data_IF_825167885053
#
_entry.id   IF_825167885053
#
_cell.length_a   1.000
_cell.length_b   1.000
_cell.length_c   1.000
_cell.angle_alpha   90.00
_cell.angle_beta   90.00
_cell.angle_gamma   90.00
#
_symmetry.space_group_name_H-M   'P 1'
#
loop_
_entity.id
_entity.type
_entity.pdbx_description
1 polymer ?
#
# COMPACT_ATOMS: atom_id res chain seq x y z
N UNK A 1 4.55 -2.05 35.68
CA UNK A 1 4.12 -0.79 35.25
C UNK A 1 3.53 -0.90 34.07
N UNK A 2 2.45 -1.63 33.20
CA UNK A 2 1.51 -1.16 32.10
C UNK A 2 0.83 -0.72 31.31
N UNK A 3 0.02 0.86 31.95
CA UNK A 3 -0.42 1.66 32.07
C UNK A 3 -0.86 1.85 30.33
N UNK A 4 0.15 2.04 29.76
CA UNK A 4 -0.11 2.74 28.20
C UNK A 4 -0.32 1.52 27.64
N UNK A 5 -0.04 0.64 27.66
CA UNK A 5 -0.21 -0.84 26.88
C UNK A 5 -1.55 -1.27 27.44
N UNK A 6 -2.29 -1.19 28.16
CA UNK A 6 -3.24 -1.35 28.71
C UNK A 6 -4.24 -0.42 28.30
N UNK A 7 -4.47 0.77 28.08
CA UNK A 7 -5.13 1.79 27.73
C UNK A 7 -4.73 1.89 26.08
N UNK A 8 -4.30 1.15 25.49
CA UNK A 8 -4.13 0.89 24.25
C UNK A 8 -4.56 -0.42 23.83
N UNK A 9 -5.04 -1.24 24.30
CA UNK A 9 -5.44 -2.57 24.46
C UNK A 9 -6.97 -1.97 24.33
N UNK A 10 -7.08 -1.88 25.60
CA UNK A 10 -8.65 -1.52 26.00
C UNK A 10 -9.30 -0.19 24.99
N UNK A 11 -8.44 0.48 24.16
CA UNK A 11 -8.93 1.05 23.31
C UNK A 11 -8.94 0.11 21.72
N UNK A 12 -8.51 -0.21 21.25
CA UNK A 12 -8.26 -1.42 20.60
C UNK A 12 -9.73 -2.62 20.60
N UNK A 13 -9.87 -3.30 22.10
CA UNK A 13 -11.05 -3.87 22.07
C UNK A 13 -12.40 -3.24 21.73
N UNK A 14 -12.35 -1.84 21.90
CA UNK A 14 -13.31 -0.88 21.97
C UNK A 14 -14.07 -0.72 20.18
N UNK A 15 -12.91 -0.41 19.19
CA UNK A 15 -12.85 -0.42 17.96
C UNK A 15 -13.27 -2.09 17.22
N UNK A 16 -12.79 -3.04 17.65
CA UNK A 16 -12.86 -4.63 17.51
C UNK A 16 -14.91 -4.35 17.64
N UNK A 17 -15.05 -4.34 19.36
CA UNK A 17 -16.32 -4.51 19.06
C UNK A 17 -17.08 -3.68 18.11
N UNK A 18 -17.23 -2.44 18.09
CA UNK A 18 -17.84 -1.81 17.14
C UNK A 18 -17.51 -2.14 15.58
N UNK A 19 -16.61 -3.06 15.02
CA UNK A 19 -16.67 -3.41 13.59
C UNK A 19 -16.73 -5.08 13.83
N UNK A 20 -17.08 -5.37 14.59
CA UNK A 20 -17.24 -7.05 14.59
C UNK A 20 -19.19 -7.10 14.37
N UNK A 21 -19.36 -7.69 13.85
CA UNK A 21 -21.06 -8.25 13.33
C UNK A 21 -21.71 -9.62 14.43
N UNK A 22 -20.28 -10.68 14.25
CA UNK A 22 -20.80 -11.81 14.86
C UNK A 22 -19.31 -11.76 15.94
N UNK A 23 -19.32 -11.88 16.90
CA UNK A 23 -18.18 -12.06 17.88
C UNK A 23 -17.09 -13.21 17.56
N UNK A 24 -17.31 -14.22 16.29
CA UNK A 24 -16.73 -15.11 16.10
C UNK A 24 -15.83 -14.47 14.96
N UNK A 25 -16.06 -13.08 14.08
CA UNK A 25 -15.35 -12.81 13.11
C UNK A 25 -14.23 -11.54 13.44
N UNK A 26 -14.02 -12.00 14.43
CA UNK A 26 -13.08 -10.76 15.41
C UNK A 26 -11.69 -10.93 14.88
N UNK A 27 -11.50 -11.85 13.86
CA UNK A 27 -10.04 -12.19 14.05
C UNK A 27 -9.81 -11.21 12.68
N UNK A 28 -11.36 -11.65 11.52
CA UNK A 28 -11.07 -10.74 10.14
C UNK A 28 -11.27 -9.71 10.45
N UNK A 29 -11.93 -9.15 11.29
CA UNK A 29 -11.91 -7.60 11.96
C UNK A 29 -10.66 -6.98 12.52
N UNK A 30 -9.90 -7.90 13.06
CA UNK A 30 -8.42 -7.45 13.22
C UNK A 30 -7.48 -6.69 12.89
N UNK A 31 -7.12 -7.00 11.32
CA UNK A 31 -6.19 -5.91 10.57
C UNK A 31 -6.78 -4.52 10.50
N UNK A 32 -8.26 -4.79 9.66
CA UNK A 32 -9.34 -3.34 10.15
C UNK A 32 -8.43 -2.44 11.03
N UNK A 33 -9.32 -3.23 12.72
CA UNK A 33 -9.24 -2.33 13.59
C UNK A 33 -8.16 -1.96 13.93
N UNK A 34 -6.71 -2.35 13.32
CA UNK A 34 -5.65 -1.82 13.71
C UNK A 34 -5.36 -0.98 13.24
N UNK A 35 -5.52 -0.53 11.68
CA UNK A 35 -5.27 0.10 10.86
C UNK A 35 -5.96 1.38 11.04
N UNK A 36 -7.81 1.28 11.58
CA UNK A 36 -7.74 2.50 12.03
C UNK A 36 -7.87 3.14 13.27
N UNK A 37 -6.71 2.33 14.40
CA UNK A 37 -6.09 2.72 15.26
C UNK A 37 -5.38 3.81 15.36
N UNK A 38 -4.44 3.18 14.12
CA UNK A 38 -3.10 3.44 13.38
C UNK A 38 -3.06 4.70 13.13
N UNK A 39 -4.05 5.31 12.01
CA UNK A 39 -4.00 6.17 11.56
C UNK A 39 -5.16 7.39 11.72
N UNK A 40 -5.85 6.76 12.97
CA UNK A 40 -6.76 7.57 13.71
C UNK A 40 -6.26 9.03 14.44
N UNK A 41 -6.21 9.74 14.33
CA UNK A 41 -6.04 11.03 15.40
C UNK A 41 -6.35 11.07 16.92
N UNK A 42 -5.05 11.07 17.42
CA UNK A 42 -5.55 10.66 19.29
C UNK A 42 -5.22 12.17 19.58
N UNK A 43 -6.73 12.31 20.30
CA UNK A 43 -7.02 14.12 20.94
C UNK A 43 -6.02 14.08 22.09
N UNK A 44 -5.26 13.17 22.77
CA UNK A 44 -4.59 13.29 23.74
C UNK A 44 -2.92 14.40 23.35
N UNK A 45 -2.37 13.31 21.50
CA UNK A 45 -1.55 13.83 20.90
C UNK A 45 -1.74 14.99 20.25
N UNK A 46 -2.77 15.02 19.06
CA UNK A 46 -3.37 15.83 17.85
C UNK A 46 -2.59 15.43 16.66
N UNK A 47 -2.21 13.54 17.04
CA UNK A 47 -1.23 13.06 15.83
C UNK A 47 -1.70 11.20 15.62
N UNK A 48 -1.33 10.91 14.34
CA UNK A 48 -1.90 9.54 14.10
C UNK A 48 -0.86 8.77 15.00
N UNK A 49 -1.01 7.28 15.94
CA UNK A 49 -0.12 6.40 15.87
C UNK A 49 0.98 6.09 14.91
N UNK A 50 0.16 5.97 13.61
CA UNK A 50 1.54 5.93 12.53
C UNK A 50 2.52 6.78 12.46
N UNK A 51 2.10 8.23 12.65
CA UNK A 51 2.88 9.58 12.10
C UNK A 51 3.76 9.32 13.14
N UNK A 52 3.42 9.17 14.67
CA UNK A 52 4.86 9.29 15.85
C UNK A 52 5.45 8.35 16.15
N UNK A 53 5.57 6.70 15.19
CA UNK A 53 6.21 6.14 14.93
C UNK A 53 7.20 6.33 13.84
N UNK A 54 6.52 6.08 12.18
CA UNK A 54 7.53 6.54 11.01
C UNK A 54 7.84 7.80 10.80
N UNK A 55 7.24 8.94 11.58
CA UNK A 55 7.36 10.55 10.90
C UNK A 55 6.72 11.26 9.99
N UNK A 56 5.57 10.32 9.64
CA UNK A 56 5.10 10.97 8.21
C UNK A 56 3.58 10.15 8.58
N UNK A 57 2.56 10.98 7.88
CA UNK A 57 1.00 10.43 8.19
C UNK A 57 1.39 8.76 6.77
N UNK A 58 0.37 8.03 7.08
CA UNK A 58 -0.21 6.93 6.73
C UNK A 58 -0.44 6.84 5.28
N UNK A 59 -1.01 7.99 4.66
CA UNK A 59 -1.73 8.59 3.69
C UNK A 59 -0.56 9.31 2.59
N UNK A 60 0.36 9.78 3.09
CA UNK A 60 1.51 10.27 2.83
C UNK A 60 2.43 9.16 1.54
N UNK A 61 2.28 8.78 3.08
CA UNK A 61 3.31 7.14 2.56
C UNK A 61 2.54 6.29 1.70
N UNK A 62 1.52 5.85 1.68
CA UNK A 62 1.07 4.87 0.25
C UNK A 62 1.04 6.10 -0.99
N UNK A 63 0.85 7.29 -0.85
CA UNK A 63 0.78 8.20 -2.19
C UNK A 63 2.21 7.85 -2.68
N UNK A 64 3.18 8.39 -1.60
CA UNK A 64 4.71 8.21 -2.30
C UNK A 64 4.47 6.70 -3.22
N UNK A 65 4.07 5.50 -2.04
CA UNK A 65 4.45 4.08 -2.58
C UNK A 65 3.97 4.08 -4.13
N UNK A 66 2.66 4.89 -4.18
CA UNK A 66 1.96 4.79 -5.82
C UNK A 66 2.67 5.22 -7.06
N UNK A 67 3.31 6.51 -6.62
CA UNK A 67 3.79 7.21 -7.98
C UNK A 67 5.29 6.58 -7.74
N UNK A 68 5.95 5.75 -7.10
CA UNK A 68 7.22 4.98 -7.13
C UNK A 68 6.60 3.74 -8.09
N UNK A 69 5.71 3.19 -8.20
CA UNK A 69 5.26 1.81 -8.96
C UNK A 69 4.78 2.36 -10.43
N UNK A 70 4.00 3.84 -10.50
CA UNK A 70 3.82 4.22 -11.24
C UNK A 70 4.78 4.46 -12.14
N UNK A 71 6.12 4.93 -11.61
CA UNK A 71 7.53 5.50 -12.15
C UNK A 71 7.75 4.24 -13.04
N UNK A 72 7.87 3.07 -12.13
CA UNK A 72 8.51 2.09 -12.72
C UNK A 72 7.27 1.21 -13.81
N UNK A 73 6.31 1.48 -13.34
CA UNK A 73 5.37 0.83 -15.10
C UNK A 73 5.75 1.73 -15.89
N UNK A 74 5.44 2.59 -16.52
CA UNK A 74 6.21 3.88 -17.05
C UNK A 74 7.68 3.22 -17.73
N UNK A 75 8.57 3.18 -16.82
CA UNK A 75 9.75 2.84 -17.74
C UNK A 75 9.90 1.09 -18.38
N UNK A 76 9.38 0.39 -17.64
CA UNK A 76 8.93 -0.99 -18.08
C UNK A 76 7.78 -0.87 -19.31
N UNK A 77 6.84 -0.35 -19.47
CA UNK A 77 6.50 -0.37 -20.91
C UNK A 77 7.51 0.90 -21.78
N UNK A 78 8.23 1.78 -21.61
CA UNK A 78 8.79 1.98 -22.41
C UNK A 78 10.17 0.99 -23.04
N UNK A 79 10.37 0.22 -22.36
CA UNK A 79 11.77 -0.88 -22.29
C UNK A 79 10.90 -2.37 -23.31
N UNK A 80 9.50 -2.44 -22.97
CA UNK A 80 8.71 -2.96 -23.94
C UNK A 80 8.68 -2.58 -25.22
N UNK A 81 8.09 -1.34 -25.54
CA UNK A 81 8.02 -0.56 -26.65
C UNK A 81 9.03 -1.03 -27.58
N UNK A 82 10.32 -0.61 -26.99
CA UNK A 82 11.69 -0.09 -27.27
C UNK A 82 11.64 -1.69 -27.63
N UNK A 83 11.75 -2.69 -27.15
CA UNK A 83 11.78 -4.25 -27.69
C UNK A 83 10.72 -4.40 -28.87
N UNK A 84 9.95 -4.59 -28.88
CA UNK A 84 8.76 -4.54 -29.76
C UNK A 84 9.23 -3.38 -31.63
N UNK A 85 9.62 -2.59 -31.02
CA UNK A 85 10.46 -1.66 -32.16
C UNK A 85 11.60 -2.45 -33.08
N UNK A 86 12.26 -2.97 -31.95
CA UNK A 86 13.43 -3.84 -32.36
C UNK A 86 13.28 -4.71 -33.01
N UNK A 87 12.58 -5.79 -32.31
CA UNK A 87 12.00 -6.70 -33.01
C UNK A 87 11.18 -6.78 -34.64
N UNK A 88 10.48 -5.72 -34.82
CA UNK A 88 9.72 -5.23 -35.49
C UNK A 88 10.42 -4.76 -36.92
N UNK A 89 11.53 -4.08 -36.68
CA UNK A 89 12.96 -3.97 -37.44
C UNK A 89 13.35 -5.49 -38.04
N UNK A 90 13.93 -6.16 -37.15
CA UNK A 90 14.63 -7.35 -37.60
C UNK A 90 13.88 -8.52 -38.44
N UNK A 91 12.32 -8.72 -38.14
CA UNK A 91 11.64 -9.07 -39.03
C UNK A 91 11.32 -8.80 -40.28
N UNK A 92 11.44 -7.22 -40.46
CA UNK A 92 11.48 -6.75 -41.79
C UNK A 92 12.53 -6.78 -42.68
N UNK A 93 13.90 -6.50 -42.07
CA UNK A 93 15.10 -6.95 -42.43
C UNK A 93 15.39 -8.49 -43.40
N UNK A 94 14.69 -9.36 -42.19
CA UNK A 94 14.91 -10.77 -42.28
C UNK A 94 14.07 -11.35 -44.01
N UNK A 95 12.32 -10.31 -43.49
CA UNK A 95 11.74 -10.70 -44.79
C UNK A 95 11.98 -10.01 -46.07
N UNK A 96 12.56 -8.91 -46.37
CA UNK A 96 12.86 -8.34 -47.55
C UNK A 96 14.15 -8.92 -48.39
N UNK A 97 15.19 -9.79 -47.57
CA UNK A 97 15.99 -10.95 -47.95
C UNK A 97 15.73 -12.22 -48.78
N UNK A 98 14.34 -12.85 -47.67
CA UNK A 98 14.01 -13.82 -48.23
C UNK A 98 12.97 -13.51 -49.90
N UNK A 99 12.45 -12.62 -50.04
CA UNK A 99 11.20 -12.41 -50.99
C UNK A 99 12.42 -12.01 -52.95
N UNK A 100 13.24 -12.03 -52.58
CA UNK A 100 14.59 -12.52 -53.98
C UNK A 100 14.69 -14.04 -54.10
#
# INVERSE_FOLDING_TARGET
MNGAVEAANKNIKKIIEKMTVNYKDWHEMLPYTLLAYRTSIRTSTGATPYSLVYGMEAAEWAKQRYEQLNLIDEKRLKALCHGQCYQQRMARAFNTKVRH
#
